data_IF_616730809525
#
_entry.id   IF_616730809525
#
_cell.length_a   1.000
_cell.length_b   1.000
_cell.length_c   1.000
_cell.angle_alpha   90.00
_cell.angle_beta   90.00
_cell.angle_gamma   90.00
#
_symmetry.space_group_name_H-M   'P 1'
#
loop_
_entity.id
_entity.type
_entity.pdbx_description
1 polymer ?
#
# COMPACT_ATOMS: atom_id res chain seq x y z
N UNK A 1 -4.86 30.10 -12.45
CA UNK A 1 -4.13 29.20 -13.25
C UNK A 1 -4.15 27.83 -12.36
N UNK A 2 -5.00 26.84 -12.41
CA UNK A 2 -5.07 25.16 -11.55
C UNK A 2 -4.12 24.46 -12.06
N UNK A 3 -3.04 24.39 -11.36
CA UNK A 3 -2.24 23.55 -11.15
C UNK A 3 -2.48 22.68 -10.65
N UNK A 4 -3.25 21.59 -10.56
CA UNK A 4 -3.01 20.25 -9.45
C UNK A 4 -4.09 19.54 -10.27
N UNK A 5 -3.96 18.73 -11.24
CA UNK A 5 -4.60 17.47 -11.68
C UNK A 5 -4.21 16.14 -12.06
N UNK A 6 -2.43 16.35 -12.76
CA UNK A 6 -2.04 15.02 -13.22
C UNK A 6 -0.97 14.48 -12.71
N UNK A 7 -0.49 14.62 -11.43
CA UNK A 7 0.55 14.96 -10.27
C UNK A 7 -0.28 13.23 -9.40
N UNK A 8 -1.51 13.27 -9.25
CA UNK A 8 -1.80 11.97 -8.14
C UNK A 8 -1.47 10.46 -8.60
N UNK A 9 -1.25 9.80 -9.60
CA UNK A 9 -1.07 9.00 -10.27
C UNK A 9 0.01 8.22 -10.18
N UNK A 10 1.19 8.85 -9.80
CA UNK A 10 2.52 8.39 -9.98
C UNK A 10 2.98 8.27 -8.52
N UNK A 11 2.37 9.46 -7.80
CA UNK A 11 2.35 9.30 -6.05
C UNK A 11 1.68 8.39 -5.95
N UNK A 12 0.49 7.76 -5.77
CA UNK A 12 -0.13 7.00 -5.43
C UNK A 12 0.59 5.17 -5.72
N UNK A 13 0.85 4.78 -6.57
CA UNK A 13 1.89 3.75 -7.48
C UNK A 13 3.01 3.45 -6.56
N UNK A 14 3.77 4.96 -6.34
CA UNK A 14 4.59 5.01 -5.79
C UNK A 14 4.74 4.29 -3.79
N UNK A 15 3.64 5.38 -3.68
CA UNK A 15 3.17 4.88 -2.46
C UNK A 15 2.93 3.54 -2.14
N UNK A 16 2.38 2.73 -2.62
CA UNK A 16 1.42 1.02 -2.83
C UNK A 16 3.41 0.51 -2.87
N UNK A 17 3.67 0.71 -3.93
CA UNK A 17 4.76 0.17 -3.96
C UNK A 17 6.40 0.10 -2.49
N UNK A 18 6.25 0.97 -2.00
CA UNK A 18 6.72 1.54 -0.84
C UNK A 18 6.43 0.70 0.52
N UNK A 19 4.89 0.56 0.62
CA UNK A 19 4.16 -0.16 1.38
C UNK A 19 4.12 -1.76 1.36
N UNK A 20 3.85 -1.79 -0.27
CA UNK A 20 4.44 -3.62 0.11
C UNK A 20 5.72 -4.06 -0.30
N UNK A 21 7.05 -3.29 -0.04
CA UNK A 21 8.02 -3.15 0.52
C UNK A 21 8.66 -3.65 1.99
N UNK A 22 7.59 -2.69 2.47
CA UNK A 22 7.72 -2.71 4.24
C UNK A 22 6.64 -3.95 4.57
N UNK A 23 5.70 -4.28 3.91
CA UNK A 23 4.30 -4.90 4.53
C UNK A 23 5.15 -7.15 3.52
N UNK A 24 6.48 -6.40 3.43
CA UNK A 24 7.32 -7.95 2.75
C UNK A 24 7.30 -8.94 3.97
N UNK A 25 7.29 -10.26 3.97
CA UNK A 25 7.56 -10.88 4.91
C UNK A 25 8.65 -10.92 5.74
N UNK A 26 10.11 -10.15 4.61
CA UNK A 26 11.03 -9.83 5.28
C UNK A 26 11.26 -8.54 6.09
N UNK A 27 10.49 -7.91 5.87
CA UNK A 27 10.31 -6.90 6.28
C UNK A 27 10.44 -6.69 7.88
N UNK A 28 10.77 -5.19 8.53
CA UNK A 28 10.98 -5.40 10.24
C UNK A 28 9.66 -4.73 10.49
N UNK A 29 8.90 -4.88 9.88
CA UNK A 29 7.44 -4.66 10.67
C UNK A 29 6.79 -6.13 10.66
N UNK A 30 6.86 -6.61 9.85
CA UNK A 30 6.17 -8.34 9.83
C UNK A 30 7.46 -8.93 11.19
N UNK A 31 8.38 -8.79 11.03
CA UNK A 31 9.17 -8.76 12.62
C UNK A 31 8.34 -9.01 14.07
N UNK A 32 8.20 -7.49 13.68
CA UNK A 32 7.51 -6.93 15.06
C UNK A 32 6.09 -7.34 15.82
N UNK A 33 5.44 -7.78 14.52
CA UNK A 33 4.21 -8.21 14.34
C UNK A 33 4.13 -9.86 14.74
N UNK A 34 5.23 -10.59 14.53
CA UNK A 34 4.96 -12.13 14.37
C UNK A 34 4.99 -12.51 15.92
N UNK A 35 4.99 -11.33 16.73
CA UNK A 35 4.59 -11.67 18.24
C UNK A 35 3.63 -12.61 17.99
N UNK A 36 2.51 -12.03 17.39
CA UNK A 36 0.95 -12.77 17.76
C UNK A 36 0.80 -13.19 16.45
N UNK A 37 0.26 -14.05 16.03
CA UNK A 37 0.12 -14.70 14.92
C UNK A 37 -0.70 -14.29 13.99
N UNK A 38 -2.13 -13.71 14.69
CA UNK A 38 -2.91 -12.80 14.23
C UNK A 38 -2.98 -12.05 13.40
N UNK A 39 -1.71 -10.97 13.87
CA UNK A 39 -1.67 -9.43 13.00
C UNK A 39 -0.72 -9.93 11.78
N UNK A 40 -0.11 -11.12 11.83
CA UNK A 40 0.57 -11.84 10.57
C UNK A 40 -0.50 -11.60 9.49
N UNK A 41 -1.72 -12.43 9.88
CA UNK A 41 -2.69 -12.49 9.43
C UNK A 41 -3.63 -11.36 8.83
N UNK A 42 -3.72 -10.35 9.51
CA UNK A 42 -4.32 -8.76 9.23
C UNK A 42 -3.48 -7.90 8.59
N UNK A 43 -1.93 -8.25 8.37
CA UNK A 43 -1.15 -7.31 7.30
C UNK A 43 -0.91 -8.08 6.02
N UNK A 44 -0.90 -9.37 6.04
CA UNK A 44 -1.26 -9.94 4.56
C UNK A 44 -2.73 -9.61 3.85
N UNK A 45 -3.92 -9.77 4.82
CA UNK A 45 -5.15 -9.44 4.41
C UNK A 45 -5.10 -7.73 3.93
N UNK A 46 -4.18 -7.02 4.27
CA UNK A 46 -3.99 -5.44 3.96
C UNK A 46 -3.14 -5.20 2.59
N UNK A 47 -2.27 -6.11 2.84
CA UNK A 47 -1.17 -6.36 1.59
C UNK A 47 -2.76 -6.69 0.43
N UNK A 48 -3.46 -7.78 0.31
CA UNK A 48 -3.71 -8.51 -1.25
C UNK A 48 -4.79 -7.25 -1.13
N UNK A 49 -5.74 -6.66 -0.40
CA UNK A 49 -6.65 -5.68 -0.29
C UNK A 49 -6.21 -4.77 -1.27
N UNK A 50 -4.82 -4.08 -1.28
CA UNK A 50 -3.98 -2.93 -1.45
C UNK A 50 -3.61 -3.41 -2.91
N UNK A 51 -3.44 -4.80 -3.37
CA UNK A 51 -3.14 -5.25 -4.64
C UNK A 51 -4.34 -5.51 -5.78
N UNK A 52 -5.17 -5.79 -5.33
CA UNK A 52 -6.43 -5.73 -5.87
C UNK A 52 -6.73 -4.07 -6.26
N UNK A 53 -6.83 -3.05 -5.05
CA UNK A 53 -7.13 -1.77 -5.79
C UNK A 53 -5.69 -1.02 -6.81
N UNK A 54 -4.69 -1.32 -6.31
CA UNK A 54 -3.63 -1.80 -7.40
C UNK A 54 -4.12 -1.91 -8.81
N UNK A 55 -4.65 -2.77 -9.36
CA UNK A 55 -4.99 -3.27 -10.30
C UNK A 55 -6.19 -2.64 -10.88
N UNK A 56 -6.77 -1.87 -10.40
CA UNK A 56 -7.82 -0.40 -10.89
C UNK A 56 -7.51 0.86 -10.72
N UNK A 57 -6.48 1.03 -10.35
CA UNK A 57 -6.21 2.51 -9.75
C UNK A 57 -5.78 2.81 -11.63
N UNK A 58 -4.87 2.29 -12.77
CA UNK A 58 -4.84 3.18 -13.68
C UNK A 58 -5.96 3.14 -14.20
N UNK A 59 -7.57 2.36 -14.87
CA UNK A 59 -8.47 2.92 -15.14
C UNK A 59 -9.28 3.85 -14.62
N UNK A 60 -9.03 3.76 -12.82
CA UNK A 60 -9.63 4.79 -12.12
C UNK A 60 -9.28 6.04 -12.44
N UNK A 61 -7.68 6.54 -12.60
CA UNK A 61 -7.28 7.98 -12.74
C UNK A 61 -7.58 8.05 -14.38
N UNK A 62 -7.70 7.62 -15.53
CA UNK A 62 -8.31 7.30 -16.67
C UNK A 62 -9.70 7.90 -16.52
N UNK A 63 -10.29 7.60 -15.58
CA UNK A 63 -11.96 8.09 -14.97
C UNK A 63 -12.34 9.12 -14.38
N UNK A 64 -11.27 9.68 -13.49
CA UNK A 64 -11.30 10.67 -12.52
C UNK A 64 -11.76 11.98 -12.99
N UNK A 65 -11.28 12.04 -14.56
CA UNK A 65 -11.24 13.69 -14.90
C UNK A 65 -12.84 13.68 -15.38
N UNK A 66 -13.79 12.31 -16.04
CA UNK A 66 -15.29 12.07 -16.40
C UNK A 66 -16.10 11.70 -15.36
N UNK A 67 -15.50 11.34 -14.50
CA UNK A 67 -16.58 10.51 -13.10
C UNK A 67 -16.43 11.08 -11.94
N UNK A 68 -17.29 12.37 -11.06
CA UNK A 68 -16.80 12.69 -9.96
C UNK A 68 -16.40 11.61 -8.86
N UNK A 69 -17.69 10.37 -8.94
CA UNK A 69 -17.60 9.18 -8.30
C UNK A 69 -16.31 8.66 -7.95
N UNK A 70 -15.61 8.23 -8.98
CA UNK A 70 -14.44 7.92 -9.25
C UNK A 70 -13.42 8.76 -8.67
N UNK A 71 -13.65 10.14 -8.56
CA UNK A 71 -12.57 11.02 -7.88
C UNK A 71 -12.85 11.72 -6.61
N UNK A 72 -13.93 10.66 -6.24
CA UNK A 72 -13.89 10.95 -4.24
C UNK A 72 -13.04 9.48 -3.93
N UNK A 73 -13.60 8.44 -4.89
CA UNK A 73 -13.32 7.04 -4.71
C UNK A 73 -11.72 7.17 -4.58
N UNK A 74 -10.86 7.74 -5.14
CA UNK A 74 -9.75 7.83 -5.69
C UNK A 74 -8.81 8.89 -4.50
N UNK A 75 -9.71 9.64 -4.41
CA UNK A 75 -9.60 10.26 -2.16
C UNK A 75 -9.39 9.90 -1.43
N UNK A 76 -10.84 8.68 -0.99
CA UNK A 76 -10.54 8.00 -0.20
C UNK A 76 -9.36 6.96 -0.16
N UNK A 77 -9.13 6.40 -1.62
CA UNK A 77 -8.13 5.72 -1.78
C UNK A 77 -6.97 5.87 -0.79
N UNK A 78 -6.37 7.53 -1.78
CA UNK A 78 -5.26 7.91 -1.01
C UNK A 78 -5.11 8.28 0.28
N UNK A 79 -6.41 8.57 1.07
CA UNK A 79 -6.62 9.14 2.59
C UNK A 79 -6.30 7.40 2.96
N UNK A 80 -6.64 6.31 2.56
CA UNK A 80 -6.28 5.08 3.11
C UNK A 80 -4.72 4.78 2.52
N UNK A 81 -4.58 4.88 1.87
CA UNK A 81 -3.11 4.93 1.74
C UNK A 81 -1.93 5.64 2.28
N UNK A 82 -2.76 6.72 3.00
CA UNK A 82 -1.75 7.91 3.86
C UNK A 82 -1.86 7.49 5.31
N UNK A 83 -2.61 6.75 5.71
CA UNK A 83 -3.24 6.15 6.95
C UNK A 83 -1.84 5.27 7.33
N UNK A 84 -2.12 4.14 6.69
CA UNK A 84 -1.13 3.03 6.52
C UNK A 84 0.19 3.38 6.59
N UNK A 85 0.55 4.44 5.82
CA UNK A 85 1.92 4.79 5.60
C UNK A 85 2.20 5.54 6.75
N UNK A 86 1.79 6.31 7.55
CA UNK A 86 1.44 7.26 8.79
C UNK A 86 1.70 5.97 9.96
N UNK A 87 0.65 4.64 10.45
CA UNK A 87 0.72 3.81 10.87
C UNK A 87 2.25 2.85 11.10
N UNK A 88 2.72 2.42 9.91
CA UNK A 88 4.19 2.43 9.51
C UNK A 88 5.42 3.18 9.93
N UNK A 89 5.24 4.09 10.16
CA UNK A 89 5.61 5.41 10.95
C UNK A 89 5.99 5.24 12.07
N UNK A 90 4.93 5.06 12.53
CA UNK A 90 4.73 5.11 13.99
C UNK A 90 5.34 3.62 14.50
N UNK A 91 4.98 2.82 13.96
CA UNK A 91 5.37 2.23 14.61
C UNK A 91 6.85 1.85 14.08
N UNK A 92 7.92 1.69 13.25
CA UNK A 92 9.33 2.24 13.31
C UNK A 92 10.05 3.02 13.70
N UNK A 93 9.18 4.58 13.85
CA UNK A 93 9.98 5.26 15.32
C UNK A 93 9.47 4.93 16.67
N UNK A 94 8.77 3.88 17.25
CA UNK A 94 8.90 3.41 18.37
C UNK A 94 9.56 2.15 18.01
N UNK A 95 9.92 1.47 17.42
CA UNK A 95 11.12 0.55 16.95
C UNK A 95 12.55 1.13 17.21
N UNK A 96 12.61 2.15 16.72
CA UNK A 96 13.82 3.00 16.77
C UNK A 96 14.13 3.52 18.17
N UNK A 97 13.27 4.00 18.78
CA UNK A 97 12.88 4.45 20.10
C UNK A 97 13.66 3.55 20.81
N UNK A 98 12.99 2.40 21.01
CA UNK A 98 12.91 0.76 21.89
C UNK A 98 14.53 0.59 21.41
N UNK A 99 14.53 0.69 20.58
CA UNK A 99 16.11 0.05 20.08
C UNK A 99 17.47 1.05 20.80
N UNK A 100 17.31 2.45 21.01
CA UNK A 100 18.18 3.37 21.26
C UNK A 100 17.84 3.49 22.86
N UNK A 101 16.61 3.38 23.29
CA UNK A 101 16.64 3.13 24.83
C UNK A 101 16.99 1.83 25.46
N UNK A 102 17.06 0.88 25.06
CA UNK A 102 17.75 -0.41 25.36
C UNK A 102 18.93 -0.46 25.29
N UNK A 103 19.64 0.18 24.54
CA UNK A 103 21.01 0.08 24.00
C UNK A 103 21.67 0.85 25.06
N UNK A 104 20.52 2.34 25.58
CA UNK A 104 21.27 2.87 26.78
C UNK A 104 21.05 2.06 28.46
N UNK A 105 20.26 1.12 28.62
CA UNK A 105 20.29 0.78 29.79
C UNK A 105 21.23 -0.94 29.49
N UNK A 106 21.43 -1.09 28.46
CA UNK A 106 23.04 -2.11 28.43
C UNK A 106 24.18 -1.35 28.91
N UNK A 107 24.74 0.05 28.41
CA UNK A 107 25.83 0.42 29.04
C UNK A 107 25.95 0.73 30.16
N UNK A 108 25.17 1.02 31.00
CA UNK A 108 24.70 1.00 32.59
C UNK A 108 25.28 -0.28 33.57
N UNK A 109 24.87 -1.37 32.73
CA UNK A 109 25.47 -2.76 33.39
C UNK A 109 26.77 -3.43 32.87
N UNK A 110 28.00 -3.03 33.36
CA UNK A 110 28.83 -4.56 33.18
C UNK A 110 28.69 -5.44 33.99
N UNK A 111 27.67 -6.77 33.18
CA UNK A 111 28.08 -7.90 33.75
C UNK A 111 27.11 -9.11 32.27
N UNK A 112 27.78 -9.63 31.61
CA UNK A 112 28.07 -10.68 30.95
C UNK A 112 26.28 -11.44 30.94
N UNK A 113 25.59 -10.90 29.90
CA UNK A 113 24.62 -11.74 28.76
C UNK A 113 24.73 -11.65 27.55
N UNK A 114 25.56 -12.38 27.09
CA UNK A 114 25.78 -12.55 25.30
C UNK A 114 24.69 -13.23 24.81
N UNK A 115 23.39 -13.20 24.49
CA UNK A 115 22.03 -13.24 23.81
C UNK A 115 21.07 -12.70 24.37
N UNK A 116 21.05 -11.49 24.40
CA UNK A 116 19.82 -10.41 24.40
C UNK A 116 19.17 -10.47 23.10
N UNK A 117 18.58 -11.31 22.60
CA UNK A 117 17.20 -11.02 21.37
C UNK A 117 16.39 -10.05 22.18
N UNK A 118 16.79 -8.74 21.64
CA UNK A 118 16.08 -7.31 22.51
C UNK A 118 14.30 -7.89 22.08
N UNK A 119 13.90 -8.11 23.33
CA UNK A 119 12.48 -8.13 23.23
C UNK A 119 11.73 -7.27 23.21
N UNK A 120 11.89 -6.10 21.97
CA UNK A 120 11.32 -4.82 21.92
C UNK A 120 10.24 -5.10 21.50
N UNK A 121 9.57 -5.77 22.99
CA UNK A 121 8.12 -5.11 23.30
C UNK A 121 7.76 -3.94 23.08
N UNK A 122 7.03 -3.25 22.20
CA UNK A 122 5.90 -2.44 21.95
C UNK A 122 5.14 -3.05 23.77
N UNK A 123 4.32 -1.73 23.88
CA UNK A 123 3.48 -1.71 24.99
C UNK A 123 2.29 -2.43 24.57
N UNK A 124 1.59 -3.32 25.17
CA UNK A 124 0.45 -4.03 24.78
C UNK A 124 -0.09 -2.50 23.97
N UNK A 125 -0.65 -1.83 25.13
CA UNK A 125 -1.90 -1.17 24.80
C UNK A 125 -1.43 0.00 23.32
N UNK A 126 -0.07 -0.07 23.08
CA UNK A 126 0.61 0.62 21.47
C UNK A 126 0.14 -0.63 20.60
N UNK A 127 0.31 -1.00 20.48
CA UNK A 127 0.01 -2.50 19.48
C UNK A 127 -1.44 -2.68 19.40
N UNK A 128 -2.21 -2.87 20.43
CA UNK A 128 -3.55 -2.76 20.69
C UNK A 128 -4.49 -1.34 19.31
N UNK A 129 -3.57 -0.19 19.98
CA UNK A 129 -4.02 1.26 19.09
C UNK A 129 -3.77 0.94 17.67
N UNK A 130 -2.20 0.67 17.24
CA UNK A 130 -1.97 0.34 15.76
C UNK A 130 -2.93 -0.91 15.07
N UNK A 131 -3.24 -2.12 15.80
CA UNK A 131 -3.84 -2.96 15.16
C UNK A 131 -5.24 -2.12 15.09
N UNK A 132 -6.07 -1.71 15.83
CA UNK A 132 -7.35 -0.99 16.09
C UNK A 132 -7.64 -0.28 14.52
N UNK A 133 -6.67 0.33 14.64
CA UNK A 133 -6.27 1.41 13.04
C UNK A 133 -6.18 0.65 11.95
N UNK A 134 -5.22 -0.46 12.34
CA UNK A 134 -5.16 -1.25 10.75
C UNK A 134 -6.18 -1.72 10.08
N UNK A 135 -7.22 -2.65 11.46
CA UNK A 135 -8.64 -2.87 10.96
C UNK A 135 -9.06 -2.05 10.45
N UNK A 136 -9.24 -0.56 11.15
CA UNK A 136 -10.46 0.22 10.20
C UNK A 136 -10.03 0.86 9.20
N UNK A 137 -8.66 0.66 8.67
CA UNK A 137 -8.14 1.33 7.50
C UNK A 137 -8.15 -0.36 6.43
N UNK A 138 -8.34 -1.82 7.06
CA UNK A 138 -8.47 -2.88 5.75
C UNK A 138 -10.25 -2.76 5.96
N UNK A 139 -10.60 -2.27 6.99
CA UNK A 139 -11.97 -1.99 6.61
C UNK A 139 -12.76 -1.07 5.57
N UNK A 140 -12.12 0.31 5.63
CA UNK A 140 -12.16 0.97 4.81
C UNK A 140 -11.76 1.14 3.23
N UNK A 141 -10.20 -0.03 3.12
CA UNK A 141 -10.13 -0.31 2.12
C UNK A 141 -11.04 -1.44 1.21
N UNK A 142 -11.74 -2.46 1.93
CA UNK A 142 -12.67 -3.53 1.55
C UNK A 142 -14.03 -2.45 0.93
N UNK A 143 -14.38 -1.75 1.32
CA UNK A 143 -15.32 -0.99 0.97
C UNK A 143 -15.26 -0.21 -0.08
N UNK A 144 -14.25 0.61 -0.23
CA UNK A 144 -13.61 0.84 -1.90
C UNK A 144 -13.63 -0.13 -2.91
N UNK A 145 -12.87 -1.30 -2.40
CA UNK A 145 -13.24 -2.83 -3.52
C UNK A 145 -14.30 -3.24 -3.06
N UNK A 146 -15.73 -2.93 -2.73
CA UNK A 146 -16.43 -3.43 -2.95
C UNK A 146 -17.27 -2.28 -4.13
N UNK A 147 -17.43 -1.35 -4.18
CA UNK A 147 -17.38 0.04 -4.92
C UNK A 147 -16.88 0.01 -5.84
N UNK A 148 -15.64 -0.90 -7.00
CA UNK A 148 -14.96 -0.97 -7.77
C UNK A 148 -15.97 -1.72 -9.08
N UNK A 149 -16.94 -2.34 -8.44
CA UNK A 149 -18.28 -3.13 -9.54
C UNK A 149 -18.82 -1.89 -9.85
N UNK A 150 -19.37 -1.80 -8.98
CA UNK A 150 -20.81 -0.35 -9.20
C UNK A 150 -20.26 0.97 -10.14
N UNK A 151 -18.72 1.23 -9.91
CA UNK A 151 -18.08 2.21 -10.47
C UNK A 151 -17.63 1.74 -11.88
N UNK A 152 -18.17 0.13 -12.15
CA UNK A 152 -17.48 0.24 -13.48
C UNK A 152 -16.21 0.08 -13.91
N UNK A 153 -15.02 -0.13 -12.82
CA UNK A 153 -13.42 -0.01 -13.07
C UNK A 153 -13.59 -1.37 -13.06
N UNK A 154 -12.20 -1.40 -14.09
CA UNK A 154 -11.85 -2.30 -15.01
C UNK A 154 -9.99 -2.59 -14.29
N UNK A 155 -9.71 -3.83 -13.97
CA UNK A 155 -8.63 -4.59 -13.53
C UNK A 155 -7.61 -4.33 -15.00
N UNK A 156 -6.50 -3.82 -15.06
CA UNK A 156 -5.62 -3.04 -15.78
C UNK A 156 -4.71 -4.10 -15.91
N UNK A 157 -5.18 -5.49 -16.16
CA UNK A 157 -4.20 -6.58 -16.57
C UNK A 157 -3.70 -6.64 -18.08
N UNK A 158 -3.00 -5.57 -18.56
CA UNK A 158 -2.46 -5.49 -19.64
C UNK A 158 -2.51 -5.59 -20.75
N UNK A 159 -4.02 -5.14 -21.32
CA UNK A 159 -4.49 -5.69 -22.42
C UNK A 159 -3.89 -4.87 -23.57
N UNK A 160 -2.80 -6.14 -23.99
CA UNK A 160 -1.80 -5.79 -25.15
C UNK A 160 -2.97 -5.64 -25.99
N UNK A 161 -3.64 -4.58 -26.48
CA UNK A 161 -3.84 -3.93 -27.98
C UNK A 161 -3.05 -4.70 -28.89
N UNK A 162 -3.14 -5.99 -28.85
CA UNK A 162 -3.44 -5.84 -30.52
C UNK A 162 -3.79 -4.68 -31.40
N UNK A 163 -2.78 -3.89 -31.92
CA UNK A 163 -3.24 -3.11 -33.17
C UNK A 163 -3.73 -4.12 -34.14
N UNK A 164 -4.76 -4.65 -34.14
CA UNK A 164 -4.93 -5.00 -35.71
C UNK A 164 -5.21 -4.21 -36.13
N UNK A 165 -3.86 -4.54 -37.17
CA UNK A 165 -3.24 -3.18 -38.17
C UNK A 165 -3.92 -3.82 -39.59
N UNK A 166 -4.71 -3.26 -39.82
CA UNK A 166 -6.04 -3.69 -41.46
C UNK A 166 -4.65 -3.52 -42.21
N UNK A 167 -4.92 -4.75 -42.54
CA UNK A 167 -3.71 -4.41 -44.16
C UNK A 167 -4.45 -3.52 -45.13
N UNK A 168 -4.06 -2.73 -45.39
CA UNK A 168 -4.66 -1.33 -46.28
C UNK A 168 -3.59 -2.07 -48.02
N UNK A 169 -5.04 -2.72 -48.36
CA UNK A 169 -4.59 -3.48 -50.08
C UNK A 169 -5.24 -1.54 -50.76
N UNK A 170 -4.46 -1.33 -51.24
CA UNK A 170 -4.32 -0.32 -52.54
C UNK A 170 -3.73 -0.77 -53.19
N UNK A 171 -4.47 -0.84 -54.48
CA UNK A 171 -4.24 -1.72 -55.54
C UNK A 171 -4.70 -0.36 -56.62
N UNK A 172 -3.26 0.59 -56.93
CA UNK A 172 -3.95 1.35 -58.44
C UNK A 172 -2.20 1.52 -58.70
N UNK A 173 -2.10 0.48 -59.93
CA UNK A 173 -1.27 0.62 -60.22
C UNK A 173 0.01 1.63 -61.00
N UNK A 174 0.98 1.25 -61.94
CA UNK A 174 1.66 1.79 -62.65
C UNK A 174 2.66 1.03 -64.07
N UNK A 175 2.56 1.50 -65.31
CA UNK A 175 3.70 0.78 -66.06
C UNK A 175 4.38 0.08 -66.42
N UNK A 176 4.77 -0.71 -67.57
CA UNK A 176 4.77 0.31 -68.91
C UNK A 176 4.68 -1.03 -70.08
#
# INVERSE_FOLDING_TARGET
>A
MEVGLAVGGAFLSSALNVLFDRLAPQGELLKMFQKHKNDVRLLKKLRMTLLGLQAVLSDAESKQASNQFVSQWLNEFRHAVDSTENLMEEVNYEALRLKVEGQHQNLAETSNQQGSDLNLCLSDDFFLNIKEKLEDTIETLKDLQEQIGDLGLKENFGSTKQETRTPSTSLVGTRK
#
